data_IF_815198851494
#
_entry.id   IF_815198851494
#
_cell.length_a   1.000
_cell.length_b   1.000
_cell.length_c   1.000
_cell.angle_alpha   90.00
_cell.angle_beta   90.00
_cell.angle_gamma   90.00
#
_symmetry.space_group_name_H-M   'P 1'
#
loop_
_entity.id
_entity.type
_entity.pdbx_description
1 polymer ?
#
# COMPACT_ATOMS: atom_id res chain seq x y z
N UNK A 1 5.74 -2.38 -9.89
CA UNK A 1 5.60 -0.97 -9.14
C UNK A 1 4.24 -1.44 -8.05
N UNK A 2 3.19 -1.64 -7.99
CA UNK A 2 2.20 -1.72 -7.76
C UNK A 2 2.58 -2.56 -6.18
N UNK A 3 2.90 -3.63 -6.50
CA UNK A 3 3.47 -4.47 -5.46
C UNK A 3 3.95 -4.68 -4.59
N UNK A 4 5.18 -4.03 -4.91
CA UNK A 4 6.32 -3.12 -4.41
C UNK A 4 5.93 -2.54 -3.54
N UNK A 5 4.76 -1.19 -4.20
CA UNK A 5 4.61 0.21 -2.95
C UNK A 5 3.37 -0.17 -2.11
N UNK A 6 2.72 -1.40 -2.54
CA UNK A 6 1.52 -1.96 -1.32
C UNK A 6 2.04 -2.49 -0.44
N UNK A 7 2.94 -3.56 -0.49
CA UNK A 7 4.05 -4.56 0.43
C UNK A 7 4.94 -3.36 1.34
N UNK A 8 5.39 -2.40 0.72
CA UNK A 8 6.30 -1.42 1.52
C UNK A 8 4.96 -0.57 2.41
N UNK A 9 3.88 -0.30 2.15
CA UNK A 9 3.20 0.54 2.66
C UNK A 9 2.37 -0.50 3.81
N UNK A 10 2.26 -2.28 3.57
CA UNK A 10 1.88 -2.95 4.67
C UNK A 10 2.81 -3.07 5.70
N UNK A 11 4.40 -2.95 5.10
CA UNK A 11 5.84 -3.72 6.18
C UNK A 11 6.04 -2.56 6.72
N UNK A 12 6.31 -1.38 6.19
CA UNK A 12 6.56 -0.06 6.63
C UNK A 12 5.59 0.53 7.73
N UNK A 13 4.73 1.23 7.56
CA UNK A 13 3.61 2.01 7.94
C UNK A 13 2.75 0.64 8.66
N UNK A 14 2.30 -0.48 8.26
CA UNK A 14 1.45 -1.08 9.20
C UNK A 14 2.29 -2.30 10.22
N UNK A 15 3.44 -3.26 9.88
CA UNK A 15 3.95 -3.38 11.04
C UNK A 15 4.76 -2.83 11.30
N UNK A 16 6.00 -2.38 11.02
CA UNK A 16 7.40 -1.50 11.44
C UNK A 16 6.61 0.00 12.37
N UNK A 17 5.25 0.41 11.60
CA UNK A 17 4.48 1.68 12.54
C UNK A 17 5.39 2.85 12.37
N UNK A 18 5.87 3.25 10.55
CA UNK A 18 6.87 4.39 10.90
C UNK A 18 5.95 5.14 9.84
N UNK A 19 6.44 6.22 10.35
CA UNK A 19 5.33 7.83 9.61
C UNK A 19 6.24 8.49 8.30
N UNK A 20 5.46 8.27 7.20
CA UNK A 20 6.43 8.51 6.01
C UNK A 20 6.41 10.29 6.19
N UNK A 21 6.28 11.21 6.85
CA UNK A 21 6.07 12.57 6.32
C UNK A 21 7.92 12.55 7.42
N UNK A 22 8.32 11.85 7.77
CA UNK A 22 9.76 12.13 8.17
C UNK A 22 10.08 12.16 6.41
N UNK A 23 9.94 11.75 5.45
CA UNK A 23 10.48 11.61 4.66
C UNK A 23 10.40 13.00 3.61
N UNK A 24 9.68 13.78 4.46
CA UNK A 24 9.85 15.21 3.72
C UNK A 24 11.16 16.32 3.46
N UNK A 25 12.05 16.01 4.39
CA UNK A 25 13.26 16.62 4.34
C UNK A 25 14.36 15.83 4.44
N UNK A 26 15.77 15.88 3.57
CA UNK A 26 16.59 15.03 4.18
C UNK A 26 17.30 14.77 5.31
N UNK A 27 17.21 15.35 6.10
CA UNK A 27 17.51 15.02 7.52
C UNK A 27 16.25 13.73 8.10
N UNK A 28 15.19 14.42 7.89
CA UNK A 28 13.77 13.41 8.05
C UNK A 28 13.82 12.14 7.68
N UNK A 29 14.60 12.10 6.06
CA UNK A 29 15.13 10.56 5.06
C UNK A 29 15.75 10.10 5.94
N UNK A 30 16.70 10.64 6.86
CA UNK A 30 18.04 9.49 7.14
C UNK A 30 17.59 9.42 8.51
N UNK A 31 17.15 9.97 9.14
CA UNK A 31 16.01 9.65 10.62
C UNK A 31 14.72 8.72 10.32
N UNK A 32 14.21 8.15 9.12
CA UNK A 32 13.31 7.45 8.77
C UNK A 32 14.32 6.24 8.34
N UNK A 33 15.11 6.00 8.19
CA UNK A 33 15.63 4.62 7.71
C UNK A 33 16.14 3.97 9.13
N UNK A 34 17.13 5.06 9.83
CA UNK A 34 17.85 4.74 11.15
C UNK A 34 16.52 4.42 12.16
N UNK A 35 15.46 4.53 11.77
CA UNK A 35 14.19 4.18 12.90
C UNK A 35 13.83 2.85 12.33
N UNK A 36 13.49 2.57 10.90
CA UNK A 36 13.07 1.48 10.19
C UNK A 36 14.19 0.28 10.49
N UNK A 37 15.40 0.69 10.82
CA UNK A 37 16.39 -0.37 11.00
C UNK A 37 16.23 -0.98 12.21
N UNK A 38 15.55 0.28 13.45
CA UNK A 38 16.14 0.09 14.47
C UNK A 38 14.70 -1.20 15.03
N UNK A 39 13.55 -0.50 14.73
CA UNK A 39 12.45 -1.00 14.71
C UNK A 39 12.55 -2.88 14.18
N UNK A 40 12.84 -2.84 13.20
CA UNK A 40 13.31 -4.02 12.33
C UNK A 40 13.97 -5.32 13.35
N UNK A 41 15.01 -4.48 13.76
CA UNK A 41 15.60 -5.26 14.36
C UNK A 41 14.86 -5.57 15.85
N UNK A 42 14.32 -4.89 16.20
CA UNK A 42 12.97 -4.93 17.85
C UNK A 42 11.93 -5.80 17.25
N UNK A 43 11.70 -6.43 15.71
CA UNK A 43 10.55 -6.79 15.60
C UNK A 43 10.66 -8.54 16.06
N UNK A 44 9.29 -8.92 16.61
CA UNK A 44 9.29 -9.99 17.40
C UNK A 44 8.39 -10.76 16.74
N UNK A 45 7.30 -10.47 16.20
CA UNK A 45 5.79 -10.46 15.42
C UNK A 45 5.42 -9.46 14.94
N UNK A 46 4.44 -9.91 13.29
CA UNK A 46 3.92 -9.43 12.58
C UNK A 46 3.62 -9.95 11.43
N UNK A 47 2.68 -9.83 10.59
CA UNK A 47 2.94 -10.46 9.12
C UNK A 47 2.41 -9.42 8.13
N UNK A 48 2.43 -9.94 6.81
CA UNK A 48 2.45 -9.21 5.96
C UNK A 48 1.10 -10.56 4.80
N UNK A 49 0.21 -10.48 4.61
CA UNK A 49 -0.03 -11.78 3.71
C UNK A 49 -0.56 -11.04 2.53
N UNK A 50 -0.02 -11.77 1.29
CA UNK A 50 -0.20 -11.96 -0.13
C UNK A 50 -0.67 -12.80 -0.66
N UNK A 51 -1.91 -12.55 -1.55
CA UNK A 51 -2.48 -13.08 -2.71
C UNK A 51 -2.87 -12.42 -3.88
N UNK A 52 -2.68 -12.93 -4.80
CA UNK A 52 -3.07 -12.65 -5.95
C UNK A 52 -3.60 -14.16 -6.50
N UNK A 53 -4.99 -13.45 -7.59
CA UNK A 53 -5.58 -14.05 -8.62
C UNK A 53 -5.51 -13.26 -10.01
N UNK A 54 -5.24 -13.95 -10.71
CA UNK A 54 -5.67 -13.61 -12.20
C UNK A 54 -6.78 -14.47 -12.64
N UNK A 55 -7.44 -13.42 -13.76
CA UNK A 55 -8.29 -14.15 -14.46
C UNK A 55 -8.57 -13.58 -15.74
N UNK A 56 -8.49 -14.80 -16.74
CA UNK A 56 -7.74 -13.81 -18.35
C UNK A 56 -9.08 -13.91 -19.14
N UNK A 57 -9.52 -13.04 -20.03
CA UNK A 57 -10.39 -13.01 -21.10
C UNK A 57 -9.53 -13.79 -22.03
N UNK A 58 -10.22 -14.86 -22.75
CA UNK A 58 -9.49 -15.12 -23.97
C UNK A 58 -8.05 -15.08 -24.12
N UNK A 59 -7.15 -15.04 -23.23
CA UNK A 59 -6.13 -14.75 -23.65
C UNK A 59 -5.63 -13.62 -24.14
N UNK A 60 -5.89 -12.88 -24.33
CA UNK A 60 -5.96 -11.29 -24.56
C UNK A 60 -6.05 -10.13 -23.61
N UNK A 61 -6.62 -10.53 -22.87
CA UNK A 61 -7.27 -9.20 -21.78
C UNK A 61 -6.99 -9.94 -20.74
N UNK A 62 -6.91 -9.55 -19.13
CA UNK A 62 -7.50 -9.93 -18.21
C UNK A 62 -7.60 -9.12 -17.07
N UNK A 63 -7.30 -9.65 -15.87
CA UNK A 63 -7.57 -9.07 -14.21
C UNK A 63 -7.03 -9.18 -13.50
N UNK A 64 -5.49 -8.86 -12.56
CA UNK A 64 -4.77 -9.14 -11.44
C UNK A 64 -5.79 -8.58 -10.42
N UNK A 65 -5.90 -9.42 -9.62
CA UNK A 65 -6.44 -8.88 -7.85
C UNK A 65 -5.45 -9.31 -7.42
N UNK A 66 -4.91 -8.24 -6.33
CA UNK A 66 -3.88 -8.07 -5.45
C UNK A 66 -4.62 -8.03 -3.88
N UNK A 67 -4.43 -8.57 -3.12
CA UNK A 67 -4.84 -8.53 -1.72
C UNK A 67 -3.85 -8.69 -0.71
N UNK A 68 -3.37 -8.03 0.09
CA UNK A 68 -2.39 -7.33 1.25
C UNK A 68 -3.23 -6.85 2.46
N UNK A 69 -2.80 -7.99 3.29
CA UNK A 69 -3.24 -7.31 4.63
C UNK A 69 -1.80 -7.56 5.46
N UNK A 70 -2.25 -6.83 6.78
CA UNK A 70 -1.02 -6.30 7.33
C UNK A 70 -1.70 -6.47 8.76
N UNK A 71 -0.32 -6.64 9.36
CA UNK A 71 -1.29 -7.45 11.32
C UNK A 71 -1.01 -5.70 11.93
N UNK A 72 -0.98 -4.44 10.92
CA UNK A 72 -1.36 -3.10 11.91
C UNK A 72 -2.49 -2.90 12.49
N UNK A 73 -2.63 -2.03 13.15
CA UNK A 73 -4.18 -0.98 12.94
C UNK A 73 -4.64 -0.44 11.93
N UNK A 74 -4.13 -0.45 11.16
CA UNK A 74 -4.48 0.15 9.51
C UNK A 74 -4.64 1.98 9.57
N UNK A 75 -5.50 2.29 9.00
CA UNK A 75 -5.25 4.29 8.82
C UNK A 75 -6.64 4.26 8.26
N UNK A 76 -7.14 6.04 8.60
CA UNK A 76 -7.99 6.20 8.00
C UNK A 76 -7.92 6.52 6.84
N UNK A 77 -9.16 6.21 5.88
CA UNK A 77 -9.26 6.33 4.52
C UNK A 77 -10.68 6.26 4.01
N UNK A 78 -10.78 6.58 2.37
CA UNK A 78 -12.16 6.44 1.87
C UNK A 78 -11.98 4.89 1.41
N UNK A 79 -13.43 4.36 1.56
CA UNK A 79 -13.73 2.85 1.27
C UNK A 79 -13.45 2.63 0.10
N UNK A 80 -13.30 3.49 -0.58
CA UNK A 80 -12.79 2.86 -2.04
C UNK A 80 -12.48 4.24 -2.83
N UNK A 81 -11.53 3.90 -3.90
CA UNK A 81 -10.74 4.72 -4.58
C UNK A 81 -10.78 4.54 -5.96
N UNK A 82 -10.99 5.54 -6.67
CA UNK A 82 -10.83 5.46 -7.81
C UNK A 82 -10.03 6.26 -8.79
N UNK A 83 -10.11 5.95 -10.14
CA UNK A 83 -8.60 6.71 -10.86
C UNK A 83 -8.81 8.35 -11.31
N UNK A 84 -9.80 8.28 -11.04
CA UNK A 84 -10.55 10.06 -11.15
C UNK A 84 -10.63 10.83 -9.75
N UNK A 85 -10.40 10.05 -8.42
CA UNK A 85 -10.75 10.68 -7.67
C UNK A 85 -9.86 11.33 -7.05
N UNK A 86 -9.50 12.43 -7.23
CA UNK A 86 -8.28 13.90 -6.74
C UNK A 86 -8.54 13.67 -5.63
N UNK A 87 -9.30 13.70 -4.94
CA UNK A 87 -9.74 14.41 -3.06
C UNK A 87 -8.45 12.93 -2.90
N UNK A 88 -8.76 11.59 -3.11
CA UNK A 88 -8.12 10.84 -2.03
C UNK A 88 -6.81 10.80 -2.80
N UNK A 89 -6.58 11.06 -4.03
CA UNK A 89 -5.06 11.25 -4.29
C UNK A 89 -4.35 12.38 -3.32
N UNK A 90 -4.35 13.51 -3.42
CA UNK A 90 -4.83 14.47 -2.40
C UNK A 90 -4.28 14.20 -0.84
N UNK A 91 -5.49 13.30 -0.24
CA UNK A 91 -5.19 12.57 0.89
C UNK A 91 -4.30 11.69 1.40
N UNK A 92 -3.83 10.85 0.86
CA UNK A 92 -2.59 9.47 0.91
C UNK A 92 -1.28 10.01 0.29
N UNK A 93 -0.89 11.03 -0.21
CA UNK A 93 -0.38 11.56 -1.25
C UNK A 93 1.54 10.76 -0.46
N UNK A 94 1.29 10.42 0.73
CA UNK A 94 2.78 10.70 2.05
C UNK A 94 2.86 9.15 1.70
N UNK A 95 1.66 8.07 0.73
CA UNK A 95 2.16 6.73 1.20
C UNK A 95 2.59 5.73 -0.25
N UNK A 96 2.83 6.77 -0.98
CA UNK A 96 2.90 6.40 -2.65
C UNK A 96 1.36 5.88 -3.07
N UNK A 97 0.66 6.22 -2.40
CA UNK A 97 -0.83 5.92 -2.86
C UNK A 97 -1.35 6.66 -4.53
N UNK A 98 -0.92 7.61 -4.38
CA UNK A 98 -1.11 8.16 -5.65
C UNK A 98 -0.82 7.65 -7.21
N UNK A 99 0.27 7.06 -7.13
CA UNK A 99 0.86 6.11 -8.11
C UNK A 99 0.56 5.00 -8.34
N UNK A 100 0.23 4.16 -6.78
CA UNK A 100 -0.25 2.68 -6.65
C UNK A 100 -2.29 3.20 -7.56
N UNK A 101 -2.64 4.25 -7.38
CA UNK A 101 -4.15 4.56 -7.63
C UNK A 101 -4.31 4.64 -9.56
N UNK A 102 -3.18 5.41 -9.75
CA UNK A 102 -2.41 5.56 -11.20
C UNK A 102 -2.86 4.50 -11.84
N UNK A 103 -2.00 3.59 -11.44
CA UNK A 103 -1.98 2.20 -12.28
C UNK A 103 -2.56 1.36 -11.89
N UNK A 104 -3.34 1.66 -11.34
CA UNK A 104 -4.84 0.77 -10.36
C UNK A 104 -5.93 0.88 -11.42
N UNK A 105 -6.98 -0.40 -11.53
CA UNK A 105 -8.47 0.11 -12.27
C UNK A 105 -9.22 0.18 -11.25
N UNK A 106 -8.91 -0.58 -9.91
CA UNK A 106 -9.53 0.24 -8.73
C UNK A 106 -8.96 -0.17 -7.16
N UNK A 107 -8.91 0.34 -6.37
CA UNK A 107 -7.95 0.11 -5.13
C UNK A 107 -9.04 0.39 -3.91
N UNK A 108 -9.15 -0.57 -3.01
CA UNK A 108 -10.55 -0.76 -1.78
C UNK A 108 -9.15 -1.17 -0.76
N UNK A 109 -9.53 -0.65 0.10
CA UNK A 109 -8.95 -0.92 1.69
C UNK A 109 -10.04 -0.92 2.04
N UNK A 110 -9.83 -1.90 2.99
CA UNK A 110 -10.88 -3.14 4.00
C UNK A 110 -10.54 -2.87 5.38
N UNK A 111 -11.51 -3.31 6.39
CA UNK A 111 -11.19 -2.95 7.55
C UNK A 111 -11.15 -2.00 8.47
N UNK A 112 -9.62 -1.98 9.43
CA UNK A 112 -9.78 -0.30 9.96
C UNK A 112 -8.29 -0.42 8.87
N UNK A 113 -8.08 -0.17 7.49
CA UNK A 113 -7.00 0.19 6.50
C UNK A 113 -5.78 -1.18 6.72
N UNK A 114 -5.92 -1.99 7.15
CA UNK A 114 -4.94 -2.56 7.27
C UNK A 114 -5.03 -4.05 6.13
N UNK A 115 -5.84 -3.93 4.91
CA UNK A 115 -6.17 -4.97 4.30
C UNK A 115 -6.52 -3.93 3.06
N UNK A 116 -6.08 -4.04 1.74
CA UNK A 116 -6.09 -3.53 0.27
C UNK A 116 -6.68 -4.85 -0.70
N UNK A 117 -7.11 -4.17 -1.63
CA UNK A 117 -7.54 -5.03 -2.49
C UNK A 117 -7.06 -4.49 -4.19
N UNK A 118 -6.46 -4.47 -4.87
CA UNK A 118 -6.12 -3.87 -6.13
C UNK A 118 -6.15 -4.24 -6.99
N UNK A 119 -7.49 -3.95 -8.16
CA UNK A 119 -7.34 -4.73 -9.28
C UNK A 119 -6.83 -3.84 -10.47
N UNK A 120 -6.11 -4.56 -11.14
CA UNK A 120 -4.89 -4.22 -12.21
C UNK A 120 -5.70 -4.72 -13.71
N UNK A 121 -6.02 -4.57 -14.24
CA UNK A 121 -6.60 -4.63 -16.19
C UNK A 121 -5.14 -4.67 -16.97
N UNK A 122 -5.05 -5.34 -17.43
CA UNK A 122 -4.09 -5.33 -18.19
C UNK A 122 -4.92 -5.96 -19.83
N UNK A 123 -4.36 -5.28 -21.04
CA UNK A 123 -5.07 -5.97 -22.63
C UNK A 123 -4.30 -6.96 -23.32
#
# INVERSE_FOLDING_TARGET
TVVSELFSNAFEHGVLKLDSSLKSSPSGFAEYYQLRQKRLDELTQGYVKFNMQHTSDSGRSGVFTLTIEDSGKGFDYPERFRRDDSVAKNKFSGRGIPLIYSLCHSLEYQGSGNKVVAEIHWP
#
